data_IF_076828462237
#
_entry.id   IF_076828462237
#
_cell.length_a   1.000
_cell.length_b   1.000
_cell.length_c   1.000
_cell.angle_alpha   90.00
_cell.angle_beta   90.00
_cell.angle_gamma   90.00
#
_symmetry.space_group_name_H-M   'P 1'
#
loop_
_entity.id
_entity.type
_entity.pdbx_description
1 polymer ?
#
# COMPACT_ATOMS: atom_id res chain seq x y z
N UNK A 1 -6.93 -7.94 -18.93
CA UNK A 1 -7.79 -7.85 -18.21
C UNK A 1 -8.58 -6.05 -18.54
N UNK A 2 -9.29 -5.91 -18.67
CA UNK A 2 -9.54 -4.31 -19.09
C UNK A 2 -10.49 -4.02 -17.90
N UNK A 3 -10.01 -3.45 -16.49
CA UNK A 3 -10.83 -3.10 -15.27
C UNK A 3 -12.23 -2.36 -15.34
N UNK A 4 -12.01 -1.36 -16.32
CA UNK A 4 -13.50 -0.76 -16.25
C UNK A 4 -14.58 -1.81 -16.81
N UNK A 5 -14.30 -2.30 -18.22
CA UNK A 5 -15.14 -3.07 -18.58
C UNK A 5 -15.57 -4.58 -17.95
N UNK A 6 -14.47 -5.15 -17.28
CA UNK A 6 -14.56 -5.98 -16.03
C UNK A 6 -14.27 -7.68 -16.70
N UNK A 7 -14.60 -8.51 -16.22
CA UNK A 7 -14.91 -10.15 -16.89
C UNK A 7 -15.70 -10.34 -18.01
N UNK A 8 -17.02 -9.87 -17.65
CA UNK A 8 -18.02 -9.47 -18.93
C UNK A 8 -18.64 -8.24 -19.18
N UNK A 9 -18.62 -7.55 -20.37
CA UNK A 9 -19.30 -6.19 -20.40
C UNK A 9 -20.76 -5.97 -20.03
N UNK A 10 -21.48 -7.03 -19.36
CA UNK A 10 -22.57 -6.89 -19.16
C UNK A 10 -22.38 -6.45 -17.19
N UNK A 11 -21.53 -6.93 -16.78
CA UNK A 11 -21.49 -7.71 -15.38
C UNK A 11 -20.64 -5.77 -14.85
N UNK A 12 -20.47 -5.36 -15.34
CA UNK A 12 -20.05 -3.93 -14.49
C UNK A 12 -17.88 -4.32 -14.73
N UNK A 13 -17.79 -3.23 -13.62
CA UNK A 13 -16.54 -3.31 -14.17
C UNK A 13 -15.86 -3.98 -12.74
N UNK A 14 -14.60 -4.24 -13.15
CA UNK A 14 -13.86 -5.59 -12.21
C UNK A 14 -13.69 -4.60 -10.88
N UNK A 15 -14.59 -5.76 -9.87
CA UNK A 15 -14.63 -5.16 -8.40
C UNK A 15 -13.83 -6.23 -7.48
N UNK A 16 -12.87 -5.62 -6.26
CA UNK A 16 -12.14 -6.89 -5.46
C UNK A 16 -13.07 -8.01 -5.24
N UNK A 17 -14.42 -8.09 -4.95
CA UNK A 17 -15.33 -9.05 -5.44
C UNK A 17 -14.93 -10.24 -5.98
N UNK A 18 -14.68 -10.21 -7.53
CA UNK A 18 -14.08 -10.85 -8.18
C UNK A 18 -12.66 -11.54 -8.05
N UNK A 19 -12.18 -11.08 -6.65
CA UNK A 19 -10.70 -11.88 -6.14
C UNK A 19 -11.73 -13.37 -4.97
N UNK A 20 -12.78 -13.22 -5.06
CA UNK A 20 -12.96 -14.05 -3.72
C UNK A 20 -13.69 -15.17 -4.48
N UNK A 21 -13.69 -16.78 -3.95
CA UNK A 21 -14.62 -18.07 -4.73
C UNK A 21 -14.34 -18.35 -5.65
N UNK A 22 -15.46 -18.52 -6.73
CA UNK A 22 -15.62 -18.99 -7.48
C UNK A 22 -15.21 -17.94 -9.05
N UNK A 23 -15.76 -16.47 -8.43
CA UNK A 23 -15.49 -15.77 -9.01
C UNK A 23 -13.53 -15.24 -9.55
N UNK A 24 -12.75 -15.99 -8.60
CA UNK A 24 -11.37 -15.69 -8.78
C UNK A 24 -10.75 -16.75 -9.69
N UNK A 25 -11.22 -17.98 -9.82
CA UNK A 25 -11.05 -18.09 -11.51
C UNK A 25 -10.86 -17.97 -12.39
N UNK A 26 -12.29 -16.73 -12.62
CA UNK A 26 -12.23 -16.18 -14.29
C UNK A 26 -11.06 -15.27 -14.21
N UNK A 27 -10.81 -14.63 -13.49
CA UNK A 27 -9.55 -13.75 -13.25
C UNK A 27 -8.18 -14.60 -13.29
N UNK A 28 -7.98 -15.63 -12.51
CA UNK A 28 -6.92 -16.50 -12.65
C UNK A 28 -6.66 -17.14 -14.65
N UNK A 29 -7.80 -17.50 -15.02
CA UNK A 29 -7.49 -17.51 -16.15
C UNK A 29 -7.21 -17.06 -17.57
N UNK A 30 -7.66 -15.18 -17.11
CA UNK A 30 -7.42 -13.86 -17.59
C UNK A 30 -6.07 -13.29 -17.61
N UNK A 31 -5.55 -13.79 -16.63
CA UNK A 31 -4.13 -13.70 -15.95
C UNK A 31 -3.22 -15.01 -16.21
N UNK A 32 -3.84 -15.97 -17.26
CA UNK A 32 -3.25 -17.12 -17.65
C UNK A 32 -2.38 -17.69 -16.25
N UNK A 33 -3.16 -17.42 -15.24
CA UNK A 33 -2.57 -18.30 -13.74
C UNK A 33 -2.49 -19.79 -13.84
N UNK A 34 -2.38 -21.04 -13.10
CA UNK A 34 -2.64 -22.21 -12.97
C UNK A 34 -3.82 -22.50 -12.09
N UNK A 35 -5.19 -22.62 -12.34
CA UNK A 35 -6.20 -22.39 -11.48
C UNK A 35 -6.07 -23.83 -10.01
N UNK A 36 -5.19 -24.51 -10.47
CA UNK A 36 -4.66 -25.78 -9.35
C UNK A 36 -3.88 -25.14 -8.16
N UNK A 37 -3.16 -23.83 -8.46
CA UNK A 37 -1.83 -23.29 -7.47
C UNK A 37 -2.76 -22.10 -6.50
N UNK A 38 -4.57 -21.86 -7.01
CA UNK A 38 -5.22 -20.95 -5.95
C UNK A 38 -5.33 -22.21 -4.53
N UNK A 39 -4.72 -21.51 -3.40
CA UNK A 39 -4.91 -22.20 -2.00
C UNK A 39 -6.35 -22.26 -1.90
N UNK A 40 -6.67 -23.21 -1.60
CA UNK A 40 -8.17 -23.39 -0.81
C UNK A 40 -8.47 -22.24 0.20
N UNK A 41 -9.37 -20.72 0.56
CA UNK A 41 -8.75 -19.89 1.23
C UNK A 41 -8.91 -20.06 2.42
N UNK A 42 -8.47 -20.08 3.48
CA UNK A 42 -8.33 -20.73 5.02
C UNK A 42 -9.65 -19.61 5.78
N UNK A 43 -10.45 -19.95 6.81
CA UNK A 43 -11.04 -18.77 7.02
C UNK A 43 -10.32 -18.32 8.27
N UNK A 44 -10.39 -16.86 8.05
CA UNK A 44 -9.23 -16.42 8.69
C UNK A 44 -10.45 -15.82 9.93
N UNK A 45 -10.62 -16.27 11.08
CA UNK A 45 -11.25 -15.57 12.18
C UNK A 45 -12.83 -15.40 11.33
N UNK A 46 -13.35 -16.42 11.01
CA UNK A 46 -14.48 -16.58 10.34
C UNK A 46 -15.09 -15.54 9.73
N UNK A 47 -14.19 -14.96 8.86
CA UNK A 47 -14.79 -14.23 7.74
C UNK A 47 -13.99 -14.97 6.56
N UNK A 48 -14.60 -14.99 5.08
CA UNK A 48 -13.93 -15.66 4.09
C UNK A 48 -12.70 -14.16 3.77
N UNK A 49 -11.56 -15.28 3.59
CA UNK A 49 -10.22 -14.25 3.17
C UNK A 49 -10.51 -14.74 1.58
N UNK A 50 -10.10 -13.83 0.86
CA UNK A 50 -10.09 -13.42 -0.55
C UNK A 50 -9.34 -14.77 -1.48
N UNK A 51 -9.28 -15.29 -2.60
CA UNK A 51 -8.37 -16.39 -3.53
C UNK A 51 -7.14 -15.41 -3.41
N UNK A 52 -7.19 -14.48 -3.89
CA UNK A 52 -6.43 -13.43 -4.28
C UNK A 52 -6.31 -11.76 -3.40
N UNK A 53 -5.47 -11.50 -2.61
CA UNK A 53 -5.35 -10.67 -1.51
C UNK A 53 -4.88 -9.32 -2.45
N UNK A 54 -5.53 -8.43 -2.99
CA UNK A 54 -4.90 -7.21 -3.53
C UNK A 54 -5.14 -6.30 -2.58
N UNK A 55 -3.53 -5.43 -2.52
CA UNK A 55 -3.39 -4.16 -2.02
C UNK A 55 -2.45 -2.71 -2.66
N UNK A 56 -2.93 -1.86 -2.31
CA UNK A 56 -2.34 -0.72 -3.12
C UNK A 56 -2.15 0.08 -2.09
N UNK A 57 -0.53 1.09 -2.41
CA UNK A 57 -0.26 1.75 -1.88
C UNK A 57 -0.54 3.30 -2.51
N UNK A 58 -1.52 4.13 -1.62
CA UNK A 58 -1.26 5.71 -2.00
C UNK A 58 -1.18 6.72 -0.95
N UNK A 59 -0.70 7.92 -1.43
CA UNK A 59 -0.43 8.86 -0.46
C UNK A 59 -1.28 9.91 -0.14
N UNK A 60 -1.38 10.11 0.94
CA UNK A 60 -2.57 11.15 1.13
C UNK A 60 -1.63 12.56 1.52
N UNK A 61 -1.51 13.47 0.98
CA UNK A 61 -1.00 14.72 1.12
C UNK A 61 -1.49 15.80 2.03
N UNK A 62 -2.82 15.61 2.18
CA UNK A 62 -3.67 16.19 3.22
C UNK A 62 -3.28 15.64 4.23
N UNK A 63 -2.77 14.76 4.73
CA UNK A 63 -2.22 13.95 6.00
C UNK A 63 -1.12 13.51 6.07
N UNK A 64 0.02 13.68 5.20
CA UNK A 64 1.23 13.64 5.16
C UNK A 64 1.63 12.67 5.10
N UNK A 65 1.14 11.06 4.91
CA UNK A 65 0.76 9.78 5.48
C UNK A 65 0.72 8.96 4.31
N UNK A 66 1.55 8.00 4.28
CA UNK A 66 0.58 6.64 3.08
C UNK A 66 -0.71 5.69 3.71
N UNK A 67 -1.15 5.70 2.73
CA UNK A 67 -2.23 4.21 3.42
C UNK A 67 -2.27 3.25 2.35
N UNK A 68 -2.82 2.16 2.76
CA UNK A 68 -3.24 0.54 2.05
C UNK A 68 -4.67 1.22 1.94
N UNK A 69 -4.86 0.60 0.60
CA UNK A 69 -5.73 0.49 -0.64
C UNK A 69 -6.63 -0.53 -0.80
N UNK A 70 -7.37 -1.58 -0.48
CA UNK A 70 -9.02 -0.55 0.05
C UNK A 70 -8.72 -0.21 1.27
N UNK A 71 -8.96 0.97 1.92
CA UNK A 71 -9.57 1.46 3.72
C UNK A 71 -9.76 0.64 4.43
N UNK A 72 -9.03 0.30 5.39
CA UNK A 72 -9.20 -0.37 7.03
C UNK A 72 -9.86 0.53 7.30
N UNK A 73 -10.27 1.83 7.12
CA UNK A 73 -11.15 2.59 8.21
C UNK A 73 -12.47 3.33 7.37
N UNK A 74 -13.63 3.55 7.41
CA UNK A 74 -14.24 4.06 7.28
C UNK A 74 -14.46 5.89 7.63
N UNK A 75 -13.79 6.80 7.30
CA UNK A 75 -12.89 7.98 7.52
C UNK A 75 -13.08 8.71 6.51
N UNK A 76 -13.11 7.98 5.14
CA UNK A 76 -12.95 8.81 3.91
C UNK A 76 -14.32 8.80 3.08
N UNK A 77 -14.60 9.68 2.85
CA UNK A 77 -16.35 9.86 2.18
C UNK A 77 -15.62 10.73 0.42
N UNK A 78 -16.83 10.27 -0.95
CA UNK A 78 -16.47 10.70 -1.74
C UNK A 78 -17.50 11.41 -2.09
N UNK A 79 -17.27 12.56 -3.16
CA UNK A 79 -18.58 13.30 -3.18
C UNK A 79 -18.73 12.23 -5.14
N UNK A 80 -20.31 12.21 -5.09
CA UNK A 80 -20.35 11.58 -6.45
C UNK A 80 -20.11 12.38 -7.60
N UNK A 81 -20.29 13.88 -7.64
CA UNK A 81 -20.64 14.60 -8.83
C UNK A 81 -18.92 15.22 -8.78
N UNK A 82 -18.18 15.23 -7.73
CA UNK A 82 -16.55 15.77 -8.14
C UNK A 82 -15.77 14.88 -8.28
N UNK A 83 -16.34 13.03 -8.39
CA UNK A 83 -15.70 12.54 -9.00
C UNK A 83 -16.10 11.62 -10.23
N UNK A 84 -16.90 12.43 -11.04
CA UNK A 84 -17.33 12.50 -12.75
C UNK A 84 -16.01 12.92 -13.43
N UNK A 85 -15.73 13.66 -12.99
CA UNK A 85 -13.78 14.08 -13.57
C UNK A 85 -12.85 13.70 -13.49
N UNK A 86 -13.04 12.06 -12.84
CA UNK A 86 -11.63 11.07 -12.07
C UNK A 86 -11.82 9.83 -12.14
N UNK A 87 -13.58 9.76 -12.24
CA UNK A 87 -13.78 8.20 -12.58
C UNK A 87 -14.97 8.15 -14.19
N UNK A 88 -14.68 6.79 -14.95
CA UNK A 88 -16.21 6.77 -15.88
C UNK A 88 -17.17 6.48 -15.86
N UNK A 89 -18.02 6.85 -16.41
CA UNK A 89 -20.01 6.54 -15.69
C UNK A 89 -20.35 5.40 -14.95
N UNK A 90 -19.73 4.18 -16.12
CA UNK A 90 -19.90 2.74 -15.57
C UNK A 90 -19.22 2.48 -13.85
N UNK A 91 -18.29 3.35 -13.98
CA UNK A 91 -17.29 2.90 -12.49
C UNK A 91 -18.24 3.88 -11.21
N UNK A 92 -18.80 4.81 -11.48
CA UNK A 92 -19.21 5.67 -10.91
C UNK A 92 -20.87 4.82 -10.66
N UNK A 93 -21.20 4.58 -11.71
CA UNK A 93 -22.66 3.32 -11.66
C UNK A 93 -22.42 2.84 -10.24
N UNK A 94 -21.87 1.61 -10.47
CA UNK A 94 -21.52 0.44 -9.56
C UNK A 94 -21.49 1.38 -8.17
N UNK A 95 -20.09 2.23 -8.33
CA UNK A 95 -19.56 2.29 -6.84
C UNK A 95 -21.01 3.30 -5.82
N UNK A 96 -22.15 4.12 -7.10
CA UNK A 96 -23.23 4.38 -6.11
C UNK A 96 -24.62 3.47 -5.94
N UNK A 97 -24.51 2.65 -6.82
CA UNK A 97 -25.69 1.93 -6.50
C UNK A 97 -25.24 0.66 -5.16
N UNK A 98 -23.87 0.68 -4.72
CA UNK A 98 -23.15 -0.13 -3.56
C UNK A 98 -23.05 0.38 -2.50
N UNK A 99 -22.82 1.66 -2.41
CA UNK A 99 -22.64 2.90 -1.45
C UNK A 99 -23.37 3.12 -0.79
N UNK A 100 -23.41 3.99 0.44
CA UNK A 100 -24.23 4.27 1.37
C UNK A 100 -24.08 5.99 1.89
N UNK A 101 -24.78 6.62 2.50
CA UNK A 101 -24.46 7.80 3.50
C UNK A 101 -23.70 7.40 4.60
N UNK A 102 -22.98 8.25 5.02
CA UNK A 102 -22.27 8.03 6.17
C UNK A 102 -23.23 8.21 7.16
N UNK A 103 -23.31 7.30 8.77
CA UNK A 103 -24.08 7.43 9.53
C UNK A 103 -23.88 9.25 10.34
N UNK A 104 -24.98 9.49 10.58
CA UNK A 104 -24.72 10.96 11.50
C UNK A 104 -23.35 11.03 12.60
N UNK A 105 -22.48 12.17 12.30
CA UNK A 105 -21.70 12.19 12.97
C UNK A 105 -21.80 13.37 14.06
N UNK A 106 -21.56 13.08 14.86
CA UNK A 106 -22.17 14.13 15.85
C UNK A 106 -20.97 14.70 17.38
N UNK A 107 -21.19 16.19 17.58
CA UNK A 107 -20.41 16.88 18.56
C UNK A 107 -21.15 17.19 19.90
N UNK A 108 -20.58 17.60 20.77
CA UNK A 108 -21.37 17.80 21.78
C UNK A 108 -20.55 19.42 21.87
N UNK A 109 -22.02 20.75 21.49
CA UNK A 109 -21.56 21.94 21.87
C UNK A 109 -22.64 22.43 22.79
N UNK A 110 -22.23 22.96 23.93
CA UNK A 110 -22.54 23.91 24.91
C UNK A 110 -23.86 22.09 25.67
N UNK A 111 -22.64 21.00 26.15
CA UNK A 111 -23.90 20.03 26.17
C UNK A 111 -24.77 19.16 25.78
N UNK A 112 -25.20 19.93 24.26
CA UNK A 112 -26.26 19.33 23.27
C UNK A 112 -25.68 18.44 22.65
N UNK A 113 -26.19 17.40 21.55
CA UNK A 113 -25.08 16.87 20.50
C UNK A 113 -25.67 17.63 19.46
N UNK A 114 -24.89 18.34 18.33
CA UNK A 114 -25.03 18.69 16.97
C UNK A 114 -24.57 18.04 16.09
N UNK A 115 -25.26 17.75 15.27
CA UNK A 115 -24.75 16.48 13.83
C UNK A 115 -23.83 17.77 12.94
N UNK A 116 -22.86 16.75 12.72
CA UNK A 116 -21.83 17.64 11.85
C UNK A 116 -22.55 17.80 10.21
N UNK A 117 -22.19 18.78 9.39
CA UNK A 117 -22.95 18.53 8.39
C UNK A 117 -22.07 17.75 7.01
N UNK A 118 -22.62 16.95 6.41
CA UNK A 118 -22.20 15.71 5.57
C UNK A 118 -21.86 16.17 4.24
N UNK A 119 -22.37 17.56 4.30
CA UNK A 119 -22.72 17.73 2.35
C UNK A 119 -21.47 17.92 1.83
N UNK A 120 -21.13 17.95 0.72
CA UNK A 120 -20.04 18.00 -0.23
C UNK A 120 -18.92 19.40 -0.20
N UNK A 121 -17.56 19.41 0.31
CA UNK A 121 -17.46 21.14 0.32
C UNK A 121 -17.45 22.01 -0.49
N UNK A 122 -17.76 21.29 -2.48
CA UNK A 122 -17.79 22.30 -3.48
C UNK A 122 -19.49 21.86 -4.11
N UNK A 123 -19.70 21.05 -3.50
CA UNK A 123 -21.61 20.66 -4.10
C UNK A 123 -22.30 20.72 -3.09
N UNK A 124 -22.66 21.25 -2.39
CA UNK A 124 -23.51 21.87 -1.00
C UNK A 124 -24.76 21.25 -1.43
N UNK A 125 -25.25 21.02 -1.97
CA UNK A 125 -26.37 20.22 -2.54
C UNK A 125 -26.40 18.71 -2.62
N UNK A 126 -25.42 18.19 -2.72
CA UNK A 126 -24.63 16.75 -2.65
C UNK A 126 -23.82 16.22 -0.94
N UNK A 127 -24.43 15.61 -0.82
CA UNK A 127 -24.17 14.63 0.42
C UNK A 127 -23.16 13.63 -0.06
N UNK A 128 -22.30 13.49 0.63
CA UNK A 128 -21.16 12.63 0.82
C UNK A 128 -21.02 11.29 1.24
N UNK A 129 -20.66 10.13 0.38
CA UNK A 129 -20.57 8.75 0.46
C UNK A 129 -19.49 8.10 0.86
N UNK A 130 -19.92 7.11 1.95
CA UNK A 130 -19.05 6.09 1.82
C UNK A 130 -18.50 5.11 0.98
N UNK A 131 -17.31 4.72 0.83
CA UNK A 131 -16.87 3.46 -0.26
C UNK A 131 -17.97 2.15 0.47
N UNK A 132 -18.09 1.67 -0.40
CA UNK A 132 -18.86 -0.02 0.05
C UNK A 132 -18.18 -0.47 0.71
N UNK A 133 -18.97 -2.09 0.84
CA UNK A 133 -17.79 -3.38 1.40
C UNK A 133 -16.88 -3.37 0.34
N UNK A 134 -15.77 -3.46 0.75
CA UNK A 134 -14.33 -3.89 -0.02
C UNK A 134 -14.60 -4.60 -1.58
N UNK A 135 -15.72 -5.79 -1.49
CA UNK A 135 -16.22 -6.88 -2.43
C UNK A 135 -16.97 -6.16 -3.42
N UNK A 136 -17.03 -4.93 -3.39
CA UNK A 136 -18.37 -3.89 -4.34
C UNK A 136 -17.53 -2.55 -4.53
N UNK A 137 -16.15 -2.49 -4.25
CA UNK A 137 -15.54 -1.73 -5.30
C UNK A 137 -14.96 -1.93 -6.24
N UNK A 138 -14.77 -1.11 -6.91
CA UNK A 138 -14.24 -1.27 -8.31
C UNK A 138 -12.63 -1.01 -7.77
N UNK A 139 -12.03 -2.07 -8.53
CA UNK A 139 -10.32 -2.02 -8.52
C UNK A 139 -9.85 -1.33 -9.20
N UNK A 140 -9.94 -0.33 -10.06
CA UNK A 140 -9.67 0.93 -11.18
C UNK A 140 -9.25 1.97 -9.95
N UNK A 141 -10.06 2.45 -9.02
CA UNK A 141 -10.41 2.62 -8.41
C UNK A 141 -9.04 3.05 -7.22
N UNK A 142 -8.35 2.23 -6.95
CA UNK A 142 -6.98 1.72 -6.48
C UNK A 142 -5.79 2.42 -6.97
N UNK A 143 -5.99 1.44 -8.33
CA UNK A 143 -5.38 1.54 -9.54
C UNK A 143 -4.77 2.79 -10.12
N UNK A 144 -6.37 3.92 -10.12
CA UNK A 144 -6.49 5.27 -10.10
C UNK A 144 -5.67 6.40 -9.01
N UNK A 145 -5.82 6.16 -7.94
CA UNK A 145 -5.05 6.48 -6.86
C UNK A 145 -3.93 6.46 -6.45
N UNK A 146 -3.22 4.99 -6.52
CA UNK A 146 -1.67 4.49 -6.61
C UNK A 146 -1.15 5.00 -7.92
N UNK A 147 -1.60 5.43 -9.11
CA UNK A 147 -0.84 5.70 -10.15
C UNK A 147 -1.19 7.36 -10.28
N UNK A 148 -1.70 8.00 -9.12
CA UNK A 148 -1.64 9.28 -9.64
C UNK A 148 -0.53 10.40 -9.32
N UNK A 149 0.45 10.12 -9.95
CA UNK A 149 1.91 10.68 -10.28
C UNK A 149 1.58 12.36 -10.24
N UNK A 150 1.93 12.76 -9.62
CA UNK A 150 2.55 14.36 -9.59
C UNK A 150 2.94 14.78 -10.97
N UNK A 151 2.01 16.10 -11.78
CA UNK A 151 2.22 16.39 -13.36
C UNK A 151 1.59 15.47 -14.38
N UNK A 152 1.81 14.29 -14.02
CA UNK A 152 1.07 13.38 -15.03
C UNK A 152 -0.51 13.28 -14.98
N UNK A 153 -0.93 13.21 -13.96
CA UNK A 153 -2.58 12.66 -13.04
C UNK A 153 -2.75 13.95 -12.19
N UNK A 154 -3.61 13.94 -11.76
CA UNK A 154 -4.54 14.85 -11.29
C UNK A 154 -4.66 13.84 -9.99
N UNK A 155 -4.65 14.32 -8.36
CA UNK A 155 -4.51 13.59 -7.14
C UNK A 155 -6.16 13.02 -7.10
N UNK A 156 -6.77 11.94 -6.63
CA UNK A 156 -7.89 11.96 -5.92
C UNK A 156 -8.83 12.88 -5.42
N UNK A 157 -9.29 13.46 -5.17
CA UNK A 157 -10.08 14.28 -4.00
C UNK A 157 -11.37 12.90 -3.01
N UNK A 158 -11.03 13.04 -1.48
CA UNK A 158 -12.07 12.40 -1.13
C UNK A 158 -12.33 13.67 -0.23
N UNK A 159 -12.61 13.21 1.30
CA UNK A 159 -13.57 14.40 2.26
C UNK A 159 -12.88 13.04 3.71
N UNK A 160 -13.24 14.03 4.49
CA UNK A 160 -12.84 13.36 5.94
C UNK A 160 -13.25 14.55 6.80
N UNK A 161 -14.43 14.33 7.98
CA UNK A 161 -14.32 14.74 9.24
C UNK A 161 -13.02 15.78 9.88
N UNK A 162 -12.77 17.14 9.88
CA UNK A 162 -11.57 17.49 10.44
C UNK A 162 -11.76 17.80 12.07
N UNK A 163 -11.41 16.77 12.69
CA UNK A 163 -11.35 16.71 14.31
C UNK A 163 -10.42 17.50 15.07
N UNK A 164 -9.27 17.83 14.38
CA UNK A 164 -8.53 18.77 15.02
C UNK A 164 -9.25 20.57 14.92
N UNK A 165 -10.17 20.74 14.53
CA UNK A 165 -10.54 22.06 14.46
C UNK A 165 -11.66 22.16 16.31
N UNK A 166 -11.68 23.24 16.34
CA UNK A 166 -12.56 23.27 17.49
C UNK A 166 -13.70 22.47 17.89
N UNK A 167 -14.42 22.23 18.48
CA UNK A 167 -16.00 21.60 19.16
C UNK A 167 -16.55 23.07 18.33
N UNK A 168 -17.75 22.79 17.83
CA UNK A 168 -18.93 23.08 17.09
C UNK A 168 -18.27 24.23 15.73
N UNK A 169 -17.06 24.00 15.42
CA UNK A 169 -16.36 24.23 14.42
C UNK A 169 -15.81 23.16 13.18
N UNK A 170 -16.13 22.11 13.63
CA UNK A 170 -15.95 20.84 12.87
C UNK A 170 -16.46 20.76 11.74
N UNK A 171 -16.48 20.16 10.40
CA UNK A 171 -16.82 19.83 9.46
C UNK A 171 -15.93 19.03 8.77
N UNK A 172 -16.42 18.90 7.28
CA UNK A 172 -15.45 18.02 6.29
C UNK A 172 -14.46 19.16 5.86
N UNK A 173 -13.05 18.58 5.35
CA UNK A 173 -12.13 19.16 4.57
C UNK A 173 -12.17 18.07 3.81
N UNK A 174 -11.57 18.36 2.50
CA UNK A 174 -11.01 17.83 1.06
C UNK A 174 -9.77 17.54 1.63
N UNK A 175 -9.91 16.05 1.32
CA UNK A 175 -8.56 15.03 1.58
C UNK A 175 -7.84 14.70 0.31
N UNK A 176 -6.94 14.85 -0.05
CA UNK A 176 -5.94 14.19 -1.22
C UNK A 176 -5.52 13.24 -1.38
N UNK A 177 -5.70 12.45 -1.97
CA UNK A 177 -4.20 10.80 -2.56
C UNK A 177 -3.67 10.82 -3.61
N UNK A 178 -2.48 10.79 -3.83
CA UNK A 178 -1.46 11.00 -4.92
C UNK A 178 -1.08 9.40 -4.83
N UNK A 179 -0.09 9.27 -5.66
CA UNK A 179 0.51 8.01 -6.61
C UNK A 179 0.99 7.86 -4.56
N UNK A 180 0.95 6.21 -4.81
CA UNK A 180 1.34 4.93 -3.46
C UNK A 180 3.18 5.48 -3.51
N UNK A 181 3.95 6.14 -4.77
CA UNK A 181 5.34 5.77 -4.63
C UNK A 181 5.96 7.34 -4.02
N UNK A 182 5.04 8.15 -3.62
CA UNK A 182 5.79 9.36 -3.59
C UNK A 182 6.24 8.81 -1.77
N UNK A 183 5.89 7.50 -1.49
CA UNK A 183 6.05 7.30 -0.19
C UNK A 183 6.88 5.81 -0.14
N UNK A 184 6.42 5.16 -1.11
CA UNK A 184 7.05 3.98 -0.99
C UNK A 184 7.02 3.37 -2.22
N UNK A 185 8.33 2.94 -2.83
CA UNK A 185 7.98 2.27 -4.25
C UNK A 185 8.20 0.66 -4.18
N UNK A 186 8.47 -0.15 -2.80
CA UNK A 186 8.66 -1.16 -2.61
C UNK A 186 7.85 -2.30 -1.24
N UNK A 187 6.56 -1.50 -1.05
CA UNK A 187 5.88 -1.85 -0.07
C UNK A 187 5.99 -3.61 0.19
N UNK A 188 7.02 -4.18 0.38
CA UNK A 188 6.80 -5.25 0.72
C UNK A 188 6.29 -5.92 1.72
N UNK A 189 6.64 -4.86 2.31
CA UNK A 189 5.78 -5.27 4.33
C UNK A 189 4.06 -5.65 3.84
N UNK A 190 3.80 -5.02 3.07
CA UNK A 190 2.46 -5.56 3.23
C UNK A 190 2.17 -6.90 3.76
N UNK A 191 2.90 -7.44 2.81
CA UNK A 191 2.15 -9.30 3.14
C UNK A 191 3.66 -10.22 4.19
N UNK A 192 4.44 -9.11 4.09
CA UNK A 192 5.83 -9.59 4.82
C UNK A 192 5.28 -10.09 6.43
N UNK A 193 6.11 -10.72 7.24
CA UNK A 193 5.85 -11.43 8.71
C UNK A 193 6.95 -11.12 9.18
N UNK A 194 6.81 -10.70 10.76
CA UNK A 194 8.32 -10.95 11.43
C UNK A 194 8.41 -12.32 11.51
N UNK A 195 7.40 -13.55 11.85
CA UNK A 195 8.06 -15.12 11.56
C UNK A 195 6.83 -15.86 9.97
N UNK A 196 7.32 -15.59 8.96
CA UNK A 196 6.50 -15.85 8.08
C UNK A 196 5.76 -17.04 7.81
N UNK A 197 4.89 -17.36 7.79
CA UNK A 197 4.22 -18.71 7.49
C UNK A 197 4.33 -18.80 6.20
N UNK A 198 4.42 -18.16 5.26
CA UNK A 198 4.53 -18.18 3.42
C UNK A 198 5.47 -17.24 3.03
N UNK A 199 6.57 -17.73 1.80
CA UNK A 199 6.80 -16.64 1.50
C UNK A 199 6.55 -15.33 1.03
N UNK A 200 6.88 -14.05 0.77
CA UNK A 200 6.60 -13.06 0.24
C UNK A 200 7.94 -12.65 -0.20
N UNK A 201 7.64 -12.31 -1.68
CA UNK A 201 8.90 -12.38 -2.72
C UNK A 201 8.39 -10.64 -3.24
N UNK A 202 9.20 -9.95 -3.52
CA UNK A 202 9.90 -9.08 -4.17
C UNK A 202 10.34 -8.48 -5.90
N UNK A 203 9.59 -8.36 -6.75
CA UNK A 203 10.38 -7.44 -7.84
C UNK A 203 10.67 -6.03 -7.86
N UNK A 204 11.99 -5.84 -7.84
CA UNK A 204 12.38 -4.16 -7.24
C UNK A 204 12.78 -4.19 -9.08
N UNK A 205 12.32 -2.31 -9.35
CA UNK A 205 13.14 -1.63 -10.65
C UNK A 205 14.28 -1.06 -9.99
N UNK A 206 14.96 -1.40 -10.56
CA UNK A 206 16.67 -0.76 -10.33
C UNK A 206 17.26 -0.28 -11.96
N UNK A 207 18.21 0.89 -11.66
CA UNK A 207 19.36 0.95 -12.74
C UNK A 207 19.96 0.14 -13.39
N UNK A 208 20.64 0.19 -14.12
CA UNK A 208 21.38 -0.96 -14.71
C UNK A 208 22.82 -0.60 -13.66
N UNK A 209 23.52 -1.54 -13.32
CA UNK A 209 24.67 -1.75 -12.23
C UNK A 209 25.90 -1.33 -13.60
N UNK A 210 26.84 -0.72 -13.17
CA UNK A 210 27.78 -0.10 -13.87
C UNK A 210 28.62 -1.20 -14.36
N UNK A 211 28.99 -2.24 -13.03
CA UNK A 211 29.95 -3.11 -13.44
C UNK A 211 29.20 -4.50 -13.47
N UNK A 212 27.71 -4.42 -14.12
CA UNK A 212 27.36 -5.78 -14.85
C UNK A 212 26.13 -5.21 -15.59
N UNK A 213 26.68 -4.51 -16.56
CA UNK A 213 25.45 -3.74 -17.72
C UNK A 213 24.60 -4.84 -18.37
N UNK A 214 24.82 -6.45 -18.48
CA UNK A 214 24.78 -6.89 -19.42
C UNK A 214 23.41 -8.11 -18.67
N UNK A 215 23.81 -7.72 -17.03
CA UNK A 215 22.92 -8.65 -16.44
C UNK A 215 21.83 -7.61 -15.91
N UNK A 216 20.64 -8.04 -16.34
CA UNK A 216 19.07 -7.65 -16.80
C UNK A 216 18.69 -8.45 -15.20
N UNK A 217 18.62 -9.15 -15.14
CA UNK A 217 17.95 -9.50 -13.56
C UNK A 217 19.16 -10.26 -12.61
N UNK A 218 18.99 -9.70 -11.63
CA UNK A 218 19.38 -10.09 -9.92
C UNK A 218 18.92 -10.29 -8.87
N UNK A 219 19.27 -11.76 -9.09
CA UNK A 219 19.04 -12.06 -6.99
C UNK A 219 20.17 -12.24 -6.42
N UNK A 220 20.24 -11.76 -4.97
CA UNK A 220 21.22 -12.09 -4.30
C UNK A 220 21.51 -13.68 -4.11
N UNK A 221 22.52 -14.26 -4.21
CA UNK A 221 22.41 -15.79 -3.68
C UNK A 221 22.64 -16.43 -2.23
N UNK A 222 22.48 -15.45 -1.55
CA UNK A 222 21.94 -15.13 0.28
C UNK A 222 22.23 -14.02 0.79
N UNK A 223 21.92 -13.99 2.39
CA UNK A 223 21.64 -12.72 2.76
C UNK A 223 23.23 -11.81 3.33
N UNK A 224 24.40 -12.58 2.57
CA UNK A 224 25.69 -11.85 2.81
C UNK A 224 26.03 -11.84 1.65
N UNK A 225 25.51 -12.33 0.26
CA UNK A 225 25.61 -11.82 -0.63
C UNK A 225 24.54 -10.45 -1.52
N UNK A 226 24.99 -10.03 -2.79
CA UNK A 226 24.60 -9.02 -3.18
C UNK A 226 25.45 -7.64 -3.78
N UNK A 227 24.73 -7.07 -4.91
CA UNK A 227 25.69 -5.87 -5.04
C UNK A 227 25.31 -4.61 -4.00
N UNK A 228 26.77 -3.91 -3.71
CA UNK A 228 26.27 -3.05 -3.15
C UNK A 228 26.11 -1.72 -3.93
N UNK A 229 24.65 -1.07 -3.40
CA UNK A 229 24.39 0.38 -4.35
C UNK A 229 25.17 1.26 -4.45
N UNK A 230 25.71 1.67 -6.08
CA UNK A 230 26.25 2.45 -6.22
C UNK A 230 26.48 4.16 -5.73
N UNK A 231 27.84 4.43 -5.20
CA UNK A 231 27.71 5.52 -4.37
C UNK A 231 27.20 6.76 -5.24
N UNK A 232 26.10 7.49 -4.98
CA UNK A 232 26.02 9.11 -6.14
C UNK A 232 27.32 9.80 -6.15
N UNK A 233 27.51 10.29 -7.22
CA UNK A 233 28.63 10.96 -7.67
C UNK A 233 27.87 12.45 -8.12
N UNK A 234 27.82 13.41 -7.45
CA UNK A 234 27.34 14.83 -7.47
C UNK A 234 28.05 15.51 -8.44
N UNK A 235 27.82 16.08 -9.59
CA UNK A 235 28.72 16.81 -10.69
C UNK A 235 27.51 18.08 -10.71
N UNK A 236 26.60 18.40 -10.62
CA UNK A 236 25.59 19.47 -10.85
C UNK A 236 25.09 19.64 -9.48
N UNK A 237 24.56 20.88 -9.11
CA UNK A 237 23.33 21.30 -7.98
C UNK A 237 22.13 20.67 -7.95
N UNK A 238 21.53 20.56 -9.84
CA UNK A 238 19.98 19.56 -10.47
C UNK A 238 20.72 18.25 -9.82
N UNK A 239 21.67 17.52 -10.09
CA UNK A 239 22.11 15.98 -9.59
C UNK A 239 21.92 16.32 -8.01
N UNK A 240 22.63 17.09 -7.51
CA UNK A 240 22.72 16.53 -5.97
C UNK A 240 21.35 16.95 -5.47
N UNK A 241 20.15 17.79 -5.73
CA UNK A 241 18.79 17.95 -5.39
C UNK A 241 17.94 16.63 -5.71
N UNK A 242 18.20 16.42 -6.99
CA UNK A 242 17.79 14.99 -7.39
C UNK A 242 18.04 13.74 -6.20
N UNK A 243 18.89 13.60 -5.95
CA UNK A 243 19.73 12.78 -4.91
C UNK A 243 19.12 13.40 -3.43
N UNK A 244 18.97 14.28 -3.05
CA UNK A 244 18.44 14.81 -1.82
C UNK A 244 17.11 14.08 -1.74
N UNK A 245 16.37 14.29 -3.25
CA UNK A 245 14.67 13.90 -3.00
C UNK A 245 15.12 12.53 -3.19
N UNK A 246 15.76 11.66 -4.16
CA UNK A 246 15.65 10.27 -3.75
C UNK A 246 15.96 9.59 -2.68
N UNK A 247 16.75 10.26 -2.23
CA UNK A 247 17.17 9.38 -0.48
C UNK A 247 15.72 10.13 0.22
N UNK A 248 15.15 10.89 0.32
CA UNK A 248 13.74 11.02 0.91
C UNK A 248 12.82 10.12 0.83
N UNK A 249 12.24 9.97 -0.16
CA UNK A 249 11.99 9.28 -1.09
C UNK A 249 11.72 7.77 -0.45
N UNK A 250 13.19 7.37 -0.96
CA UNK A 250 13.57 5.92 -0.60
C UNK A 250 13.87 5.65 0.47
N UNK A 251 14.36 6.41 1.51
CA UNK A 251 14.59 5.79 3.04
C UNK A 251 13.67 4.77 3.85
N UNK A 252 12.53 4.93 3.52
CA UNK A 252 11.67 3.55 3.86
C UNK A 252 11.67 2.47 3.65
N UNK A 253 12.44 2.41 2.11
CA UNK A 253 12.09 1.00 1.49
C UNK A 253 13.33 0.70 1.72
N UNK A 254 14.69 2.25 1.46
CA UNK A 254 16.21 1.17 1.64
C UNK A 254 16.37 0.69 3.01
N UNK A 255 15.76 0.89 4.14
CA UNK A 255 16.19 0.59 5.20
C UNK A 255 15.56 -0.88 6.16
N UNK A 256 15.16 -1.31 5.04
CA UNK A 256 14.41 -2.84 5.12
C UNK A 256 15.27 -3.82 4.33
N UNK A 257 15.86 -2.92 2.89
CA UNK A 257 16.79 -4.13 2.27
C UNK A 257 18.26 -4.70 2.82
N UNK A 258 18.88 -3.87 3.53
CA UNK A 258 20.19 -4.53 4.65
C UNK A 258 19.57 -5.45 5.27
N UNK A 259 18.62 -5.90 5.62
CA UNK A 259 18.41 -5.99 6.71
C UNK A 259 18.74 -8.13 6.46
N UNK A 260 18.63 -8.49 7.34
CA UNK A 260 19.15 -10.35 6.95
C UNK A 260 17.41 -11.33 6.75
N UNK A 261 17.31 -11.56 6.18
CA UNK A 261 16.02 -12.26 5.33
C UNK A 261 15.25 -11.32 4.52
N UNK A 262 15.96 -10.39 3.99
CA UNK A 262 15.37 -9.70 3.14
C UNK A 262 15.55 -9.65 1.36
N UNK A 263 16.54 -9.62 1.68
CA UNK A 263 17.99 -9.76 0.17
C UNK A 263 17.42 -10.99 -0.85
N UNK A 264 17.45 -11.78 -0.14
CA UNK A 264 17.49 -13.44 -0.75
C UNK A 264 15.90 -13.11 -1.42
N UNK A 265 14.84 -12.73 -0.67
CA UNK A 265 13.88 -12.54 -1.87
C UNK A 265 13.25 -11.74 -2.74
N UNK A 266 14.24 -11.02 -2.68
CA UNK A 266 13.89 -9.32 -3.74
C UNK A 266 14.87 -9.83 -5.37
N UNK A 267 14.03 -9.96 -6.22
CA UNK A 267 14.48 -9.75 -7.57
C UNK A 267 14.58 -8.27 -8.12
N UNK A 268 15.70 -7.81 -8.82
CA UNK A 268 16.60 -6.49 -9.46
C UNK A 268 16.21 -6.91 -10.81
N UNK A 269 15.06 -6.73 -11.20
CA UNK A 269 14.82 -5.87 -12.85
C UNK A 269 15.37 -4.96 -12.97
N UNK A 270 16.78 -4.56 -14.04
CA UNK A 270 16.86 -3.71 -14.60
C UNK A 270 16.80 -3.22 -15.60
N UNK A 271 16.13 -1.83 -16.04
CA UNK A 271 15.79 -0.98 -16.22
C UNK A 271 16.55 -0.07 -17.36
N UNK A 272 16.63 0.15 -18.70
CA UNK A 272 17.59 1.35 -19.38
C UNK A 272 16.32 1.79 -19.52
N UNK A 273 17.12 3.59 -20.39
CA UNK A 273 16.81 4.66 -21.37
C UNK A 273 15.32 4.27 -21.43
N UNK A 274 14.73 4.66 -21.70
CA UNK A 274 13.04 4.97 -22.05
C UNK A 274 12.02 3.26 -21.63
N UNK A 275 12.50 2.89 -20.92
CA UNK A 275 11.65 1.44 -20.13
C UNK A 275 11.51 1.31 -19.06
N UNK A 276 10.19 2.10 -18.83
CA UNK A 276 9.84 2.11 -17.57
C UNK A 276 9.76 3.18 -16.78
N UNK A 277 9.55 4.03 -15.85
CA UNK A 277 9.43 5.36 -15.17
C UNK A 277 8.48 5.86 -15.57
N UNK A 278 8.52 7.28 -15.99
CA UNK A 278 7.48 8.21 -16.71
C UNK A 278 7.33 8.31 -18.38
N UNK A 279 7.78 7.33 -18.93
CA UNK A 279 7.79 6.82 -20.28
C UNK A 279 6.48 6.05 -20.57
N UNK A 280 5.20 6.57 -20.72
CA UNK A 280 3.94 6.61 -20.99
C UNK A 280 3.94 5.85 -22.37
N UNK A 281 4.83 6.07 -23.38
CA UNK A 281 5.08 5.63 -24.89
C UNK A 281 5.99 4.74 -25.31
N UNK A 282 6.13 3.82 -24.72
CA UNK A 282 7.06 2.17 -24.65
C UNK A 282 6.37 1.64 -26.22
N UNK A 283 7.49 1.30 -26.71
CA UNK A 283 6.55 0.19 -28.06
C UNK A 283 6.52 -0.82 -27.65
N UNK A 284 5.51 -1.55 -28.40
CA UNK A 284 5.69 -3.34 -28.00
C UNK A 284 6.53 -4.19 -27.49
N UNK A 285 7.86 -3.84 -28.66
CA UNK A 285 8.99 -4.68 -28.51
C UNK A 285 9.46 -4.36 -26.95
N UNK A 286 9.57 -3.28 -26.37
CA UNK A 286 9.85 -3.01 -25.36
C UNK A 286 9.23 -3.27 -23.78
N UNK A 287 7.89 -3.39 -24.12
CA UNK A 287 7.09 -4.25 -23.39
C UNK A 287 7.20 -5.58 -22.92
N UNK A 288 7.58 -6.37 -24.72
CA UNK A 288 7.70 -7.90 -24.46
C UNK A 288 8.93 -8.12 -23.83
N UNK A 289 9.94 -6.80 -24.37
CA UNK A 289 11.13 -7.48 -23.67
C UNK A 289 10.88 -7.11 -21.74
N UNK A 290 10.57 -6.60 -21.55
CA UNK A 290 10.46 -6.31 -19.59
C UNK A 290 9.24 -7.56 -19.11
N UNK A 291 8.20 -7.73 -19.88
CA UNK A 291 7.49 -8.76 -20.21
C UNK A 291 8.51 -10.40 -19.22
N UNK A 292 9.75 -10.15 -21.28
CA UNK A 292 10.47 -11.57 -20.81
C UNK A 292 11.57 -11.54 -19.54
N UNK A 293 11.82 -10.16 -19.31
CA UNK A 293 12.59 -10.35 -17.70
C UNK A 293 12.05 -10.19 -16.43
N UNK A 294 10.63 -10.08 -16.72
CA UNK A 294 9.51 -10.82 -15.66
C UNK A 294 9.74 -12.46 -15.53
N UNK A 295 9.49 -13.04 -16.92
CA UNK A 295 9.91 -14.20 -16.69
C UNK A 295 11.03 -14.81 -15.58
N UNK A 296 12.06 -14.26 -16.21
CA UNK A 296 13.50 -14.23 -15.84
C UNK A 296 13.14 -14.39 -14.35
N UNK A 297 12.64 -13.35 -13.96
CA UNK A 297 12.52 -12.62 -12.43
C UNK A 297 12.36 -13.93 -11.47
N UNK A 298 11.16 -14.04 -12.08
CA UNK A 298 10.28 -15.62 -11.45
C UNK A 298 11.04 -16.31 -11.65
N UNK A 299 11.99 -17.19 -12.58
CA UNK A 299 12.74 -17.99 -12.08
C UNK A 299 13.63 -18.27 -11.53
N UNK A 300 14.52 -16.63 -10.91
CA UNK A 300 15.55 -16.95 -10.18
C UNK A 300 14.26 -16.84 -8.64
N UNK A 301 13.47 -16.90 -8.60
CA UNK A 301 12.60 -17.15 -7.25
C UNK A 301 12.45 -18.58 -6.89
N UNK A 302 12.67 -19.95 -8.01
CA UNK A 302 12.28 -21.12 -8.30
C UNK A 302 13.32 -21.95 -7.16
N UNK A 303 13.91 -21.80 -6.73
CA UNK A 303 14.97 -22.37 -5.76
C UNK A 303 15.67 -21.52 -4.45
N UNK A 304 14.28 -20.70 -4.31
CA UNK A 304 14.19 -20.30 -3.05
C UNK A 304 13.95 -21.07 -2.02
N UNK A 305 14.72 -21.32 -0.78
CA UNK A 305 14.96 -22.24 0.44
C UNK A 305 13.71 -21.69 1.82
N UNK A 306 12.75 -21.58 1.57
CA UNK A 306 11.84 -21.16 2.40
C UNK A 306 12.22 -21.52 3.85
N UNK A 307 12.56 -22.71 4.18
CA UNK A 307 13.00 -23.39 5.60
C UNK A 307 14.04 -22.53 6.05
N UNK A 308 14.86 -22.11 4.70
CA UNK A 308 16.30 -21.53 5.56
C UNK A 308 15.84 -19.53 6.22
N UNK A 309 14.94 -19.49 4.93
CA UNK A 309 14.67 -18.36 4.93
C UNK A 309 13.38 -18.08 6.76
N UNK A 310 12.93 -19.10 6.66
CA UNK A 310 12.17 -19.39 8.24
C UNK A 310 13.38 -19.13 9.15
N UNK A 311 14.29 -19.80 9.16
CA UNK A 311 15.46 -19.97 10.28
C UNK A 311 16.23 -18.36 10.25
N UNK A 312 16.73 -17.79 9.57
CA UNK A 312 17.07 -16.53 9.31
C UNK A 312 16.27 -15.60 9.59
N UNK A 313 15.00 -15.42 9.81
CA UNK A 313 13.78 -14.34 10.31
C UNK A 313 13.99 -14.93 12.04
N UNK A 314 13.57 -16.23 12.21
CA UNK A 314 13.28 -16.65 13.05
C UNK A 314 14.84 -15.92 14.31
N UNK A 315 16.01 -16.17 13.71
CA UNK A 315 17.13 -15.97 14.43
C UNK A 315 17.71 -14.24 14.50
N UNK A 316 16.87 -13.75 13.51
CA UNK A 316 17.19 -11.84 13.71
C UNK A 316 15.81 -11.03 14.52
N UNK A 317 14.71 -12.02 14.41
CA UNK A 317 13.93 -11.86 15.26
C UNK A 317 13.73 -12.25 17.43
N UNK A 318 14.73 -13.50 17.16
CA UNK A 318 15.31 -13.80 18.69
C UNK A 318 16.50 -12.48 19.02
N UNK A 319 17.10 -12.40 18.15
CA UNK A 319 18.07 -11.18 18.59
C UNK A 319 18.35 -10.73 19.05
N UNK A 320 17.00 -9.64 18.21
CA UNK A 320 16.62 -8.54 18.25
C UNK A 320 15.03 -8.15 19.54
N UNK A 321 14.76 -9.22 20.28
CA UNK A 321 13.88 -9.55 21.13
C UNK A 321 14.65 -9.55 22.25
N UNK A 322 16.23 -10.48 22.52
CA UNK A 322 17.12 -10.44 23.45
C UNK A 322 17.64 -9.23 23.76
N UNK A 323 18.15 -8.19 22.59
CA UNK A 323 18.47 -7.10 22.91
C UNK A 323 17.64 -6.10 23.82
N UNK A 324 16.02 -6.22 23.24
CA UNK A 324 14.78 -5.35 23.82
C UNK A 324 14.99 -5.48 25.26
N UNK A 325 14.76 -6.87 25.63
CA UNK A 325 15.08 -7.60 27.17
C UNK A 325 15.88 -7.01 28.01
N UNK A 326 17.14 -7.07 26.98
CA UNK A 326 18.28 -6.13 28.27
C UNK A 326 18.42 -5.13 28.46
N UNK A 327 18.21 -4.32 27.25
CA UNK A 327 17.54 -3.00 27.52
C UNK A 327 16.45 -2.40 28.47
N UNK A 328 15.62 -3.33 28.14
CA UNK A 328 14.36 -3.25 29.41
C UNK A 328 15.06 -3.67 30.93
N UNK A 329 15.43 -4.90 30.71
CA UNK A 329 16.32 -4.93 32.30
C UNK A 329 17.32 -3.70 32.76
N UNK A 330 18.40 -3.63 31.71
CA UNK A 330 19.05 -2.22 32.44
C UNK A 330 18.10 -1.06 32.69
N UNK A 331 17.04 -1.05 32.16
CA UNK A 331 16.36 0.21 32.68
C UNK A 331 15.17 -0.21 33.87
N UNK A 332 14.89 -1.42 34.29
CA UNK A 332 14.42 -1.45 35.20
C UNK A 332 14.37 -0.45 36.78
N UNK A 333 15.83 -0.80 37.00
CA UNK A 333 15.91 0.39 38.11
C UNK A 333 15.74 1.62 38.89
N UNK A 334 15.47 2.42 37.09
CA UNK A 334 14.81 3.72 36.96
C UNK A 334 13.07 3.95 37.46
N UNK A 335 12.47 2.36 36.83
CA UNK A 335 10.76 2.04 36.66
C UNK A 335 10.59 1.43 37.81
N UNK A 336 11.36 0.76 39.04
CA UNK A 336 10.70 0.45 40.12
C UNK A 336 9.93 1.03 40.70
N UNK A 337 10.41 2.33 40.97
CA UNK A 337 9.14 3.07 41.98
C UNK A 337 7.97 3.56 41.39
N UNK A 338 7.96 3.66 40.19
CA UNK A 338 6.59 3.82 39.53
C UNK A 338 6.09 2.91 39.49
N UNK A 339 6.46 1.34 39.34
CA UNK A 339 5.89 0.03 39.21
C UNK A 339 5.48 0.02 40.79
N UNK A 340 5.59 0.00 41.91
CA UNK A 340 5.65 -0.10 42.93
C UNK A 340 4.52 0.92 43.68
N UNK A 341 4.63 2.46 43.28
CA UNK A 341 4.25 3.11 43.75
C UNK A 341 2.18 3.35 43.12
N UNK A 342 2.15 2.96 41.64
CA UNK A 342 1.22 2.82 40.98
C UNK A 342 1.20 4.14 40.63
N UNK A 343 1.54 4.40 39.30
CA UNK A 343 1.21 5.93 38.58
C UNK A 343 -0.17 6.19 38.47
N UNK A 344 -0.98 6.52 39.10
CA UNK A 344 -2.09 7.18 38.69
C UNK A 344 -2.13 8.36 38.10
N UNK A 345 -1.80 8.77 37.15
CA UNK A 345 -2.06 10.11 36.56
C UNK A 345 -3.03 10.66 35.95
N UNK A 346 -4.06 9.51 36.23
CA UNK A 346 -5.31 9.94 35.26
C UNK A 346 -5.72 9.79 33.70
N UNK A 347 -4.62 9.03 33.64
CA UNK A 347 -3.87 8.75 32.26
C UNK A 347 -4.80 7.54 31.60
N UNK A 348 -6.29 8.10 31.75
CA UNK A 348 -7.56 7.43 30.91
C UNK A 348 -6.97 7.20 29.46
N UNK A 349 -6.48 5.90 29.14
CA UNK A 349 -6.35 5.44 28.27
C UNK A 349 -7.99 5.12 27.75
N UNK A 350 -8.88 5.92 27.35
CA UNK A 350 -9.99 5.93 26.52
C UNK A 350 -9.86 4.31 25.43
N UNK A 351 -10.62 3.47 25.74
CA UNK A 351 -10.58 2.37 25.15
C UNK A 351 -11.05 2.50 23.48
N UNK A 352 -11.22 3.86 23.34
CA UNK A 352 -10.96 4.26 22.12
C UNK A 352 -9.97 5.09 21.10
N UNK A 353 -9.39 5.73 21.84
CA UNK A 353 -7.63 5.84 21.50
C UNK A 353 -6.68 4.65 20.70
N UNK A 354 -6.66 3.80 21.13
CA UNK A 354 -6.29 2.58 21.32
C UNK A 354 -5.83 1.62 20.49
N UNK A 355 -7.02 1.99 19.36
CA UNK A 355 -7.32 0.79 17.99
C UNK A 355 -7.05 1.36 16.81
#
# INVERSE_FOLDING_TARGET
LDLVAGLDPQDGPLTFGHLYGEKAAAVFRELKLDEAAAPASPLVRGQFAPELELQMMTTCLTFTRPYVFPFRTKVFFYCPQCWQDYFPARVLKQLNDTSSEPPPVTQKVDGQQVSIDLHCVHHRDVSVRMLPSVPDIPVVIGVRMSLSFPVLLSAVPFQSVDFNRAVGKRGLIEVWFSDGGLASNFPIHFFDALLPTRPTFGINLTDPHPDHPDELVHRPSGNASGLTPRANVFTSVVGFLGAVYTTMHDWVDGMALPAPGFRDRIVDVRTGDGEGGLNLKMTSETIEALGTRGDQAAMELEDFDFDNHRWVRYRTAMGGLSESFAGMLAARAGYGPFIEQGYDAGYAFGSQSAR
#
